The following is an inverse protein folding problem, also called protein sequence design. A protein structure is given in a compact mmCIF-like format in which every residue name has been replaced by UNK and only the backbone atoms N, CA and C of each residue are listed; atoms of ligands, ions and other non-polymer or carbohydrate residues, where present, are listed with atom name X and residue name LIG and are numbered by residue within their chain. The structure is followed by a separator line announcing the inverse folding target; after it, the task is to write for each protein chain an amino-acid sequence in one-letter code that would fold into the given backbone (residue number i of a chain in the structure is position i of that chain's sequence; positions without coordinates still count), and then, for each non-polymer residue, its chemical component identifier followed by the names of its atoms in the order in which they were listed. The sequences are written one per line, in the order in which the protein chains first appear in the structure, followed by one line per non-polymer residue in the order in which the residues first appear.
data_IF_996355328349
#
_entry.id   IF_996355328349
#
_cell.length_a   1.000
_cell.length_b   1.000
_cell.length_c   1.000
_cell.angle_alpha   90.00
_cell.angle_beta   90.00
_cell.angle_gamma   90.00
#
_symmetry.space_group_name_H-M   'P 1'
#
loop_
_entity.id
_entity.type
_entity.pdbx_description
1 polymer ?
#
# COMPACT_ATOMS: atom_id res chain seq x y z
N UNK A 1 -28.18 46.13 -55.82
CA UNK A 1 -27.32 45.34 -57.52
C UNK A 1 -25.74 44.81 -55.56
N UNK A 2 -25.81 43.95 -56.00
CA UNK A 2 -24.43 43.18 -55.36
C UNK A 2 -23.77 42.81 -56.97
N UNK A 3 -22.35 43.49 -56.53
CA UNK A 3 -21.58 43.68 -57.46
C UNK A 3 -20.76 42.03 -57.92
N UNK A 4 -21.27 41.34 -58.91
CA UNK A 4 -21.00 39.98 -59.28
C UNK A 4 -18.99 40.57 -59.54
N UNK A 5 -18.02 40.48 -58.52
CA UNK A 5 -16.69 39.69 -58.63
C UNK A 5 -16.42 38.69 -58.84
N UNK A 6 -16.78 38.18 -60.12
CA UNK A 6 -16.87 36.64 -60.86
C UNK A 6 -15.60 37.15 -62.25
N UNK A 7 -14.90 37.66 -61.71
CA UNK A 7 -13.83 37.34 -62.84
C UNK A 7 -12.72 36.11 -63.09
N UNK A 8 -12.44 35.71 -63.73
CA UNK A 8 -11.43 34.51 -63.81
C UNK A 8 -10.28 34.44 -62.76
N UNK A 9 -10.21 33.74 -61.94
CA UNK A 9 -9.13 33.67 -61.15
C UNK A 9 -7.79 33.62 -61.39
N UNK A 10 -6.82 34.56 -61.62
CA UNK A 10 -5.67 34.46 -62.42
C UNK A 10 -4.72 33.64 -61.89
N UNK A 11 -4.09 32.56 -62.51
CA UNK A 11 -3.07 31.69 -62.06
C UNK A 11 -2.39 32.17 -60.95
N UNK A 12 -1.73 33.31 -60.74
CA UNK A 12 -1.39 33.67 -59.72
C UNK A 12 -2.21 33.75 -58.08
N UNK A 13 -3.37 33.90 -58.51
CA UNK A 13 -4.27 34.05 -56.92
C UNK A 13 -4.18 33.06 -56.60
N UNK A 14 -5.15 31.76 -57.61
CA UNK A 14 -4.72 29.95 -57.52
C UNK A 14 -3.41 30.09 -56.48
N UNK A 15 -2.37 30.11 -56.91
CA UNK A 15 -1.61 29.86 -56.25
C UNK A 15 -1.09 30.15 -55.10
N UNK A 16 -1.48 31.00 -54.65
CA UNK A 16 -1.42 32.18 -53.46
C UNK A 16 -2.45 31.14 -52.76
N UNK A 17 -3.50 31.10 -52.89
CA UNK A 17 -4.50 30.42 -52.42
C UNK A 17 -4.31 28.96 -51.84
N UNK A 18 -3.47 28.02 -52.88
CA UNK A 18 -3.13 26.79 -52.67
C UNK A 18 -2.34 26.99 -51.65
N UNK A 19 -1.22 27.73 -51.79
CA UNK A 19 0.22 27.51 -50.98
C UNK A 19 -0.54 28.04 -49.82
N UNK A 20 -1.63 29.46 -49.34
CA UNK A 20 -2.26 29.52 -47.99
C UNK A 20 -2.89 28.18 -47.21
N UNK A 21 -3.52 27.40 -48.26
CA UNK A 21 -4.24 26.22 -47.76
C UNK A 21 -2.71 25.00 -47.18
N UNK A 22 -1.84 25.07 -47.54
CA UNK A 22 -0.81 23.73 -47.35
C UNK A 22 -0.68 24.32 -46.17
N UNK A 23 -0.30 25.65 -46.01
CA UNK A 23 0.89 25.93 -45.19
C UNK A 23 -0.31 26.16 -43.51
N UNK A 24 -1.73 26.54 -44.10
CA UNK A 24 -2.86 26.13 -42.95
C UNK A 24 -2.80 24.49 -42.12
N UNK A 25 -2.72 23.85 -43.35
CA UNK A 25 -2.61 21.94 -42.78
C UNK A 25 -1.67 21.55 -42.63
N UNK A 26 -0.69 22.52 -42.53
CA UNK A 26 0.31 21.88 -42.16
C UNK A 26 0.84 22.41 -40.77
N UNK A 27 0.28 23.77 -40.39
CA UNK A 27 0.15 24.14 -39.07
C UNK A 27 -0.99 23.31 -38.22
N UNK A 28 -2.15 22.94 -38.74
CA UNK A 28 -2.99 21.84 -37.95
C UNK A 28 -2.06 20.59 -38.00
N UNK A 29 -1.58 19.96 -38.63
CA UNK A 29 -0.88 18.87 -38.71
C UNK A 29 0.20 18.92 -37.48
N UNK A 30 1.11 19.72 -37.50
CA UNK A 30 1.89 20.17 -36.27
C UNK A 30 1.39 20.11 -34.99
N UNK A 31 0.11 20.87 -34.91
CA UNK A 31 -0.16 21.10 -33.62
C UNK A 31 -1.27 19.62 -32.83
N UNK A 32 -1.71 19.19 -34.37
CA UNK A 32 -2.24 17.19 -33.64
C UNK A 32 -0.78 16.63 -33.16
N UNK A 33 0.23 17.10 -34.34
CA UNK A 33 1.22 16.58 -33.67
C UNK A 33 1.64 16.25 -32.53
N UNK A 34 1.90 17.59 -32.10
CA UNK A 34 2.53 18.12 -30.70
C UNK A 34 1.53 17.61 -29.46
N UNK A 35 0.03 18.05 -29.45
CA UNK A 35 -0.44 17.24 -28.60
C UNK A 35 -0.63 15.85 -28.48
N UNK A 36 -0.73 14.48 -29.64
CA UNK A 36 -0.73 13.21 -29.86
C UNK A 36 1.01 12.97 -28.99
N UNK A 37 1.92 13.84 -29.10
CA UNK A 37 3.05 13.60 -28.65
C UNK A 37 3.35 13.87 -27.15
N UNK A 38 2.44 15.18 -26.65
CA UNK A 38 2.24 15.41 -25.37
C UNK A 38 1.13 14.00 -24.42
N UNK A 39 0.42 13.78 -25.41
CA UNK A 39 -0.22 12.69 -24.47
C UNK A 39 0.12 11.47 -24.34
N UNK A 40 1.30 10.91 -25.67
CA UNK A 40 1.75 10.18 -25.57
C UNK A 40 2.97 9.94 -24.28
N UNK A 41 3.76 11.19 -23.90
CA UNK A 41 4.81 10.77 -23.11
C UNK A 41 3.72 11.24 -21.53
N UNK A 42 2.65 11.83 -21.72
CA UNK A 42 1.77 11.69 -20.33
C UNK A 42 1.42 10.32 -20.34
N UNK A 43 1.20 9.65 -20.80
CA UNK A 43 0.80 8.11 -20.99
C UNK A 43 1.81 7.12 -20.12
N UNK A 44 3.13 7.39 -21.02
CA UNK A 44 4.07 6.82 -20.45
C UNK A 44 4.48 7.29 -19.22
N UNK A 45 4.60 8.72 -18.80
CA UNK A 45 4.62 9.01 -17.27
C UNK A 45 3.96 8.25 -16.29
N UNK A 46 2.81 7.85 -16.45
CA UNK A 46 1.29 7.44 -15.58
C UNK A 46 1.59 5.88 -15.81
N UNK A 47 1.83 5.67 -16.74
CA UNK A 47 2.40 4.03 -16.93
C UNK A 47 3.51 3.42 -16.13
N UNK A 48 4.63 4.10 -16.34
CA UNK A 48 5.37 4.04 -15.13
C UNK A 48 5.20 3.90 -13.84
N UNK A 49 4.66 5.44 -13.66
CA UNK A 49 3.94 5.54 -11.90
C UNK A 49 3.08 4.52 -11.92
N UNK A 50 2.32 3.69 -12.25
CA UNK A 50 1.43 3.26 -11.77
C UNK A 50 1.87 2.03 -11.98
N UNK A 51 2.83 1.59 -12.49
CA UNK A 51 4.31 0.09 -12.45
C UNK A 51 4.57 0.12 -11.11
N UNK A 52 5.59 1.45 -11.05
CA UNK A 52 6.25 1.74 -9.56
C UNK A 52 5.40 1.85 -8.64
N UNK A 53 3.85 2.24 -8.18
CA UNK A 53 2.73 1.92 -6.97
C UNK A 53 2.93 0.50 -7.31
N UNK A 54 2.46 -0.11 -7.70
CA UNK A 54 1.94 -1.55 -7.70
C UNK A 54 3.02 -2.43 -7.55
N UNK A 55 4.21 -2.03 -7.78
CA UNK A 55 5.38 -2.75 -7.12
C UNK A 55 5.62 -2.53 -5.78
N UNK A 56 5.42 -1.19 -5.13
CA UNK A 56 5.82 -0.80 -3.43
C UNK A 56 4.65 -1.95 -2.80
N UNK A 57 3.20 -1.56 -3.33
CA UNK A 57 2.58 -1.97 -3.14
C UNK A 57 2.27 -3.55 -2.38
N UNK A 58 2.81 -4.12 -3.72
CA UNK A 58 2.91 -5.86 -3.79
C UNK A 58 4.69 -6.45 -2.57
N UNK A 59 5.40 -5.35 -2.52
CA UNK A 59 6.46 -5.53 -1.79
C UNK A 59 5.96 -5.39 -0.53
N UNK A 60 5.24 -4.05 -0.18
CA UNK A 60 4.50 -4.51 1.56
C UNK A 60 3.47 -5.08 1.92
N UNK A 61 2.66 -5.53 0.74
CA UNK A 61 1.87 -6.79 1.58
C UNK A 61 2.58 -7.52 1.76
N UNK A 62 3.63 -8.12 0.51
CA UNK A 62 4.43 -9.45 1.08
C UNK A 62 5.37 -9.12 2.54
N UNK A 63 5.88 -7.96 3.12
CA UNK A 63 6.65 -7.99 3.91
C UNK A 63 5.35 -8.16 4.83
N UNK A 64 4.27 -7.59 5.22
CA UNK A 64 3.62 -7.69 5.94
C UNK A 64 2.62 -8.89 6.09
N UNK A 65 2.59 -9.82 5.09
CA UNK A 65 1.99 -10.97 5.25
C UNK A 65 3.43 -11.86 5.72
N UNK A 66 4.84 -11.97 5.55
CA UNK A 66 5.89 -12.56 5.66
C UNK A 66 6.17 -12.66 7.27
N UNK A 67 6.10 -11.51 8.17
CA UNK A 67 5.86 -10.88 9.28
C UNK A 67 4.96 -11.63 10.11
N UNK A 68 3.67 -11.47 9.04
CA UNK A 68 1.99 -12.17 10.12
C UNK A 68 2.30 -14.09 10.12
N UNK A 69 2.84 -14.15 8.83
CA UNK A 69 2.90 -16.04 9.30
C UNK A 69 4.43 -16.38 10.44
N UNK A 70 5.46 -15.21 9.98
CA UNK A 70 6.61 -15.52 11.43
C UNK A 70 5.90 -15.64 12.14
N UNK A 71 4.94 -14.39 12.73
CA UNK A 71 4.49 -14.67 14.31
C UNK A 71 3.40 -15.49 14.44
N UNK A 72 2.92 -16.17 13.37
CA UNK A 72 1.83 -17.72 13.57
C UNK A 72 3.00 -18.77 13.65
N UNK A 73 3.79 -18.64 12.62
CA UNK A 73 4.92 -19.77 12.96
C UNK A 73 5.65 -20.07 14.63
N UNK A 74 5.78 -18.52 14.66
CA UNK A 74 6.59 -18.63 16.49
C UNK A 74 5.79 -19.25 17.29
N UNK A 75 4.14 -18.36 17.28
CA UNK A 75 3.10 -19.00 17.72
C UNK A 75 2.52 -20.67 18.23
N UNK A 76 2.50 -21.03 17.15
CA UNK A 76 2.85 -22.93 16.89
C UNK A 76 4.18 -23.38 17.21
N UNK A 77 5.00 -22.70 17.18
CA UNK A 77 6.29 -23.55 17.97
C UNK A 77 6.03 -23.64 19.52
N UNK A 78 6.00 -22.46 19.93
CA UNK A 78 6.07 -21.97 21.24
C UNK A 78 4.70 -22.90 21.61
N UNK A 79 3.71 -23.01 21.76
CA UNK A 79 2.63 -23.95 21.42
C UNK A 79 3.13 -25.63 21.62
N UNK A 80 3.88 -26.38 20.91
CA UNK A 80 4.38 -27.82 20.95
C UNK A 80 5.43 -27.36 22.19
N UNK A 81 6.09 -26.48 21.96
CA UNK A 81 7.12 -26.35 23.01
C UNK A 81 6.48 -26.47 24.33
N UNK A 82 5.34 -25.75 24.78
CA UNK A 82 4.78 -25.84 26.42
C UNK A 82 4.08 -27.24 26.16
N UNK A 83 3.68 -27.84 24.81
CA UNK A 83 3.42 -29.46 24.84
C UNK A 83 4.55 -30.48 25.58
N UNK A 84 5.95 -30.16 25.42
CA UNK A 84 7.01 -30.74 25.32
C UNK A 84 7.30 -30.93 27.04
N UNK A 85 7.36 -29.45 27.74
CA UNK A 85 7.40 -29.74 29.05
C UNK A 85 6.55 -29.72 29.80
N UNK A 86 5.21 -30.27 29.26
CA UNK A 86 4.55 -30.63 30.35
C UNK A 86 4.56 -32.40 30.08
N UNK A 87 5.60 -33.02 29.30
CA UNK A 87 5.98 -34.49 29.64
C UNK A 87 5.71 -34.94 27.92
N UNK A 88 5.03 -34.13 27.16
CA UNK A 88 4.47 -34.87 25.82
C UNK A 88 5.86 -35.34 25.14
N UNK A 89 5.84 -36.72 24.39
CA UNK A 89 6.94 -36.82 23.76
C UNK A 89 6.79 -36.51 22.49
N UNK A 90 8.12 -36.30 21.73
CA UNK A 90 8.00 -36.02 19.85
C UNK A 90 6.67 -36.65 19.37
N UNK A 91 6.67 -37.55 19.52
CA UNK A 91 5.97 -38.74 18.68
C UNK A 91 4.35 -38.72 18.96
N UNK A 92 4.15 -38.06 20.22
CA UNK A 92 2.62 -37.90 20.84
C UNK A 92 2.36 -36.57 19.95
N UNK A 93 3.45 -35.52 20.29
CA UNK A 93 3.05 -33.88 19.86
C UNK A 93 2.72 -34.22 18.43
N UNK A 94 3.58 -34.84 17.63
CA UNK A 94 3.15 -35.40 15.90
C UNK A 94 1.86 -35.88 15.46
N UNK A 95 1.77 -36.72 16.14
CA UNK A 95 0.24 -37.76 16.52
C UNK A 95 -1.01 -36.36 16.61
N UNK A 96 -0.86 -35.73 17.76
CA UNK A 96 -1.80 -34.74 18.08
C UNK A 96 -1.99 -33.66 16.99
N UNK A 97 -0.80 -33.40 16.22
CA UNK A 97 -1.09 -32.02 15.26
C UNK A 97 -0.61 -32.47 13.60
N UNK A 98 -1.26 -33.55 13.48
CA UNK A 98 -0.91 -34.39 12.32
C UNK A 98 0.36 -33.48 11.77
N UNK A 99 1.74 -33.57 12.63
CA UNK A 99 2.98 -33.44 11.51
C UNK A 99 3.55 -34.59 11.78
N UNK A 100 4.38 -34.84 10.73
CA UNK A 100 5.56 -35.93 11.00
C UNK A 100 6.73 -35.55 11.95
N UNK A 101 7.00 -36.34 12.78
CA UNK A 101 8.01 -36.24 13.91
C UNK A 101 9.09 -35.23 13.82
N UNK A 102 9.83 -35.40 12.48
CA UNK A 102 11.00 -34.83 12.30
C UNK A 102 10.68 -33.05 12.33
N UNK A 103 9.10 -32.73 11.67
CA UNK A 103 8.96 -31.07 11.55
C UNK A 103 8.44 -31.01 12.96
N UNK A 104 7.51 -31.52 13.95
CA UNK A 104 7.65 -31.65 14.85
C UNK A 104 8.44 -31.36 16.00
N UNK A 105 9.42 -32.08 15.92
CA UNK A 105 10.64 -31.90 16.41
C UNK A 105 11.55 -30.84 16.28
N UNK A 106 11.46 -30.16 15.24
CA UNK A 106 12.50 -29.09 14.07
C UNK A 106 11.77 -27.72 14.36
N UNK A 107 10.35 -28.10 15.08
CA UNK A 107 9.16 -26.58 15.79
C UNK A 107 9.82 -26.47 17.53
N UNK A 108 9.87 -27.86 17.69
CA UNK A 108 10.39 -27.52 19.34
C UNK A 108 11.74 -27.00 19.43
N UNK A 109 12.31 -27.37 18.80
CA UNK A 109 14.16 -27.24 18.90
C UNK A 109 13.95 -25.37 18.33
N UNK A 110 13.63 -25.15 17.12
CA UNK A 110 13.54 -23.60 17.35
C UNK A 110 13.55 -22.72 17.87
N UNK A 111 12.02 -23.26 19.15
CA UNK A 111 11.73 -22.22 20.14
C UNK A 111 12.93 -22.19 21.19
N UNK A 112 13.54 -23.36 21.08
CA UNK A 112 14.60 -23.26 22.39
C UNK A 112 16.09 -22.62 22.02
N UNK A 113 16.31 -22.66 20.88
CA UNK A 113 17.50 -21.90 20.32
C UNK A 113 16.87 -20.45 20.60
N UNK A 114 15.94 -19.75 19.90
CA UNK A 114 15.41 -18.71 20.06
C UNK A 114 15.36 -17.87 21.14
N UNK A 115 15.26 -18.97 22.87
CA UNK A 115 15.07 -18.30 23.76
C UNK A 115 16.17 -18.44 24.37
N UNK A 116 17.51 -19.06 23.82
CA UNK A 116 18.69 -18.41 24.71
C UNK A 116 19.13 -17.00 24.15
N UNK A 117 18.71 -16.25 23.15
CA UNK A 117 18.92 -15.27 22.94
C UNK A 117 18.22 -14.06 23.43
N UNK A 118 17.13 -14.52 24.44
CA UNK A 118 15.88 -13.41 24.37
C UNK A 118 15.86 -13.74 26.17
N UNK A 119 16.97 -13.89 26.82
CA UNK A 119 17.02 -13.81 28.01
C UNK A 119 17.37 -12.34 29.12
N UNK A 120 16.09 -11.08 28.92
CA UNK A 120 16.44 -10.55 30.18
C UNK A 120 17.02 -10.69 31.50
N UNK A 121 18.29 -10.58 32.00
CA UNK A 121 18.25 -10.75 33.19
C UNK A 121 17.39 -9.72 34.18
N UNK A 122 16.49 -10.07 34.86
CA UNK A 122 15.57 -9.33 35.93
C UNK A 122 16.53 -10.01 37.14
N UNK A 123 17.03 -9.65 37.35
CA UNK A 123 17.48 -9.69 38.95
C UNK A 123 16.48 -9.31 40.25
N UNK A 124 16.59 -9.35 40.82
CA UNK A 124 15.56 -8.92 42.39
C UNK A 124 16.74 -7.75 43.16
N UNK A 125 16.08 -6.57 43.40
CA UNK A 125 16.87 -5.67 44.23
C UNK A 125 17.38 -6.03 45.74
N UNK A 126 18.57 -4.80 45.82
CA UNK A 126 19.17 -4.86 47.34
C UNK A 126 19.57 -2.88 46.98
N UNK A 127 19.47 -2.48 47.95
CA UNK A 127 19.46 -1.07 48.22
C UNK A 127 20.94 -0.64 48.85
N UNK A 128 21.14 0.90 49.13
CA UNK A 128 21.88 1.43 49.79
C UNK A 128 23.42 1.77 48.65
N UNK A 129 23.65 3.13 48.91
CA UNK A 129 23.71 3.96 49.20
C UNK A 129 25.57 5.06 48.92
N UNK A 130 24.99 6.45 48.91
CA UNK A 130 26.18 7.48 48.85
C UNK A 130 27.23 7.63 47.75
N UNK A 131 27.13 8.59 47.50
CA UNK A 131 28.34 9.39 47.13
C UNK A 131 28.00 10.35 45.44
N UNK A 132 27.78 11.52 46.44
CA UNK A 132 28.10 12.71 45.28
C UNK A 132 29.09 13.40 44.56
N UNK A 133 29.18 13.86 43.47
CA UNK A 133 28.66 15.56 43.32
C UNK A 133 28.81 16.10 42.00
N UNK A 134 27.73 17.36 41.98
CA UNK A 134 28.26 18.37 41.10
C UNK A 134 27.98 18.58 39.73
N UNK A 135 26.90 19.57 39.41
CA UNK A 135 26.84 21.03 38.64
C UNK A 135 26.84 20.58 37.24
N UNK A 136 25.65 20.89 36.85
CA UNK A 136 25.11 22.37 36.48
C UNK A 136 24.38 22.33 34.58
N UNK A 137 22.93 22.60 34.77
CA UNK A 137 22.02 23.84 35.18
C UNK A 137 21.16 23.78 34.34
N UNK A 138 20.27 24.32 34.21
CA UNK A 138 18.76 25.46 33.68
C UNK A 138 18.33 24.56 32.72
N UNK A 139 17.69 24.35 31.92
CA UNK A 139 15.93 25.06 32.16
C UNK A 139 14.77 24.36 31.77
N UNK A 140 13.96 24.79 32.51
CA UNK A 140 12.39 24.49 32.60
C UNK A 140 11.69 24.88 31.61
N UNK A 141 11.03 24.92 30.68
CA UNK A 141 9.34 24.87 30.51
C UNK A 141 8.57 24.13 30.09
N UNK A 142 7.67 24.02 30.86
CA UNK A 142 5.90 23.60 30.23
C UNK A 142 5.33 24.22 31.58
N UNK A 143 3.74 24.88 30.97
CA UNK A 143 3.28 23.90 30.35
C UNK A 143 1.81 24.73 29.41
N UNK A 144 0.92 23.69 28.92
CA UNK A 144 0.05 24.79 27.98
C UNK A 144 -1.05 23.72 27.81
N UNK A 145 -1.77 23.25 28.58
CA UNK A 145 -3.09 22.43 28.72
C UNK A 145 -4.35 23.20 27.91
N UNK A 146 -5.00 22.26 26.57
CA UNK A 146 -6.60 22.33 27.12
C UNK A 146 -6.89 22.27 25.63
N UNK A 147 -7.98 21.37 25.58
CA UNK A 147 -9.27 20.63 24.74
C UNK A 147 -9.54 20.41 23.63
N UNK A 148 -10.19 19.16 23.37
CA UNK A 148 -11.19 18.20 22.91
C UNK A 148 -12.26 18.93 22.10
N UNK A 149 -11.96 18.29 21.14
CA UNK A 149 -13.43 18.05 20.34
C UNK A 149 -13.64 17.57 19.24
N UNK A 150 -13.25 16.30 18.98
CA UNK A 150 -14.76 15.87 18.66
C UNK A 150 -15.89 15.85 17.92
N UNK A 151 -15.04 15.50 16.49
CA UNK A 151 -16.47 15.70 15.66
C UNK A 151 -15.79 14.02 14.68
N UNK A 152 -17.19 13.04 15.06
CA UNK A 152 -17.08 11.59 14.92
C UNK A 152 -18.49 12.47 13.45
N UNK A 153 -18.44 11.96 12.28
CA UNK A 153 -19.26 11.90 11.28
C UNK A 153 -19.73 10.41 10.90
N UNK A 154 -20.73 10.49 10.29
CA UNK A 154 -21.61 8.44 10.87
C UNK A 154 -21.29 7.17 9.73
N UNK A 155 -21.08 6.23 10.12
CA UNK A 155 -21.51 5.14 9.37
C UNK A 155 -23.33 4.98 9.23
N UNK A 156 -23.41 5.08 7.69
CA UNK A 156 -25.04 4.93 7.32
C UNK A 156 -24.87 3.30 6.64
N UNK A 157 -25.77 2.92 7.63
CA UNK A 157 -26.08 1.26 7.18
C UNK A 157 -27.25 1.50 6.45
N UNK A 158 -27.50 1.61 5.27
CA UNK A 158 -28.74 0.60 4.77
C UNK A 158 -28.90 -0.52 4.11
N UNK A 159 -29.38 -1.21 4.96
CA UNK A 159 -29.88 -2.59 5.28
C UNK A 159 -31.62 -2.77 5.59
N UNK A 160 -32.35 -2.73 4.32
CA UNK A 160 -33.39 -3.19 4.55
C UNK A 160 -34.42 -3.68 2.63
N UNK A 161 -33.88 -4.91 3.14
CA UNK A 161 -34.91 -5.83 1.76
C UNK A 161 -36.15 -5.57 1.95
N UNK A 162 -37.09 -6.03 1.06
CA UNK A 162 -38.03 -6.87 0.58
C UNK A 162 -38.51 -7.62 -1.10
N UNK A 163 -38.51 -8.73 -0.73
CA UNK A 163 -39.18 -9.24 -2.37
C UNK A 163 -40.64 -8.71 -2.59
N UNK A 164 -40.90 -8.60 -3.88
CA UNK A 164 -41.67 -9.00 -4.72
C UNK A 164 -42.42 -8.91 -5.86
N UNK A 165 -42.22 -10.26 -6.88
CA UNK A 165 -43.02 -10.74 -7.60
C UNK A 165 -43.15 -9.95 -9.17
N UNK A 166 -42.68 -9.68 -9.78
CA UNK A 166 -43.05 -10.97 -11.25
C UNK A 166 -44.29 -10.12 -12.05
N UNK A 167 -44.09 -9.75 -13.11
CA UNK A 167 -44.85 -9.53 -14.94
C UNK A 167 -43.87 -9.19 -16.08
N UNK A 168 -43.31 -10.51 -16.59
CA UNK A 168 -43.98 -10.82 -17.61
C UNK A 168 -43.82 -9.94 -19.47
N UNK A 169 -43.49 -10.20 -20.21
CA UNK A 169 -44.30 -10.24 -21.50
C UNK A 169 -43.37 -8.98 -22.55
N UNK A 170 -43.16 -10.06 -23.55
CA UNK A 170 -43.07 -9.51 -24.43
C UNK A 170 -44.37 -8.60 -25.67
N UNK A 171 -42.95 -7.70 -26.27
CA UNK A 171 -43.59 -7.81 -27.70
C UNK A 171 -42.40 -6.92 -28.66
#
# INVERSE_FOLDING_TARGET
MTPSNGGPISARERARRANAQRLSDAQVRLKNQEQDLISYFDATRDEQKINDDVTTRIERLRRDAETKLEAAYERRARALAELKKRGETYASIAALVDLSVPEATRLVKSTMTARTTLRPDIGPAAENDAGGTSSTDESFESPGDSASTASAEPWIDEDAGADEEGARSIA
#
